data_IF_012269146982
#
_entry.id   IF_012269146982
#
_cell.length_a   1.000
_cell.length_b   1.000
_cell.length_c   1.000
_cell.angle_alpha   90.00
_cell.angle_beta   90.00
_cell.angle_gamma   90.00
#
_symmetry.space_group_name_H-M   'P 1'
#
loop_
_entity.id
_entity.type
_entity.pdbx_description
1 polymer ?
#
# COMPACT_ATOMS: atom_id res chain seq x y z
N UNK A 1 6.48 2.00 9.93
CA UNK A 1 6.29 3.04 9.17
C UNK A 1 6.66 2.74 7.93
N UNK A 2 6.34 2.63 6.47
CA UNK A 2 6.61 2.30 5.37
C UNK A 2 6.49 3.98 4.43
N UNK A 3 7.73 4.29 3.86
CA UNK A 3 8.07 5.04 3.44
C UNK A 3 8.51 5.30 2.49
N UNK A 4 8.10 6.05 0.91
CA UNK A 4 9.39 5.89 -0.01
C UNK A 4 8.90 7.77 -0.33
N UNK A 5 10.40 7.90 -0.47
CA UNK A 5 10.44 9.19 -0.86
C UNK A 5 10.00 9.76 -2.74
N UNK A 6 9.42 10.49 -3.08
CA UNK A 6 8.39 10.58 -3.84
C UNK A 6 8.90 11.80 -4.43
N UNK A 7 9.00 11.39 -6.20
CA UNK A 7 8.91 12.83 -7.41
C UNK A 7 8.04 13.39 -7.42
N UNK A 8 7.75 14.32 -7.44
CA UNK A 8 6.39 15.63 -7.54
C UNK A 8 5.53 15.32 -8.43
N UNK A 9 5.99 14.55 -9.64
CA UNK A 9 5.83 14.66 -10.85
C UNK A 9 5.24 13.54 -11.06
N UNK A 10 4.87 12.13 -9.76
CA UNK A 10 4.47 10.77 -10.76
C UNK A 10 3.15 10.94 -10.23
N UNK A 11 2.32 10.34 -11.45
CA UNK A 11 1.57 9.85 -11.70
C UNK A 11 0.41 9.52 -10.42
N UNK A 12 -0.91 9.51 -10.41
CA UNK A 12 -1.66 8.96 -8.89
C UNK A 12 -1.61 7.42 -9.28
N UNK A 13 -1.45 7.01 -10.57
CA UNK A 13 -1.46 5.61 -11.27
C UNK A 13 -0.25 4.50 -10.64
N UNK A 14 1.22 5.52 -10.95
CA UNK A 14 2.53 4.74 -10.37
C UNK A 14 3.08 5.33 -8.72
N UNK A 15 1.96 6.07 -7.90
CA UNK A 15 2.23 6.13 -6.47
C UNK A 15 1.08 4.63 -6.20
N UNK A 16 0.03 4.40 -6.74
CA UNK A 16 -1.07 3.27 -6.43
C UNK A 16 -0.19 1.74 -6.43
N UNK A 17 0.47 2.16 -7.80
CA UNK A 17 1.55 0.85 -7.95
C UNK A 17 2.73 0.43 -7.21
N UNK A 18 3.06 1.45 -6.40
CA UNK A 18 4.43 2.00 -5.48
C UNK A 18 3.58 1.33 -4.36
N UNK A 19 2.68 1.25 -4.18
CA UNK A 19 2.19 1.07 -2.77
C UNK A 19 1.59 2.31 -1.91
N UNK A 20 2.35 3.62 -2.46
CA UNK A 20 2.08 5.24 -1.65
C UNK A 20 0.83 5.60 -1.47
N UNK A 21 -0.24 5.08 -2.73
CA UNK A 21 -1.65 5.45 -2.24
C UNK A 21 -2.78 4.27 -1.98
N UNK A 22 -4.10 5.27 -1.02
CA UNK A 22 -4.71 4.31 -1.13
C UNK A 22 -4.56 3.19 0.12
N UNK A 23 -5.19 2.26 0.67
CA UNK A 23 -5.17 0.93 1.93
C UNK A 23 -4.37 0.02 1.20
N UNK A 24 -3.49 -0.67 2.02
CA UNK A 24 -2.29 -1.49 1.94
C UNK A 24 -3.21 -2.40 2.70
N UNK A 25 -3.44 -3.80 2.48
CA UNK A 25 -3.52 -4.61 2.75
C UNK A 25 -2.82 -6.35 2.73
N UNK A 26 -1.88 -5.95 3.88
CA UNK A 26 -0.87 -7.58 3.85
C UNK A 26 -1.75 -8.01 4.20
N UNK A 27 -1.30 -9.72 4.30
CA UNK A 27 -2.19 -10.90 3.97
C UNK A 27 -0.88 -11.78 4.78
N UNK A 28 -0.99 -12.92 5.75
CA UNK A 28 -0.44 -13.48 6.03
C UNK A 28 0.46 -14.58 5.49
N UNK A 29 -0.06 -14.66 4.27
CA UNK A 29 0.41 -16.17 3.07
C UNK A 29 1.31 -15.13 2.46
N UNK A 30 2.04 -13.75 2.64
CA UNK A 30 2.49 -13.32 1.44
C UNK A 30 2.28 -13.05 0.90
N UNK A 31 1.08 -12.42 0.69
CA UNK A 31 0.09 -11.66 -0.21
C UNK A 31 0.25 -10.66 0.02
N UNK A 32 -0.02 -9.25 -0.77
CA UNK A 32 -0.34 -7.73 -0.52
C UNK A 32 -1.53 -7.48 -1.74
N UNK A 33 -2.31 -6.73 -1.34
CA UNK A 33 -2.94 -6.02 -1.74
C UNK A 33 -3.11 -4.19 -1.90
N UNK A 34 -3.30 -3.48 -2.76
CA UNK A 34 -3.40 -2.16 -2.60
C UNK A 34 -4.67 -2.12 -3.21
N UNK A 35 -5.42 -0.89 -2.71
CA UNK A 35 -6.72 -0.79 -2.82
C UNK A 35 -7.12 1.25 -2.92
N UNK A 36 -7.21 1.76 -4.16
CA UNK A 36 -7.61 2.92 -4.73
C UNK A 36 -8.82 3.34 -4.70
N UNK A 37 -9.04 4.38 -3.79
CA UNK A 37 -10.83 4.82 -4.42
C UNK A 37 -10.56 5.66 -5.62
N UNK A 38 -11.07 5.83 -6.31
CA UNK A 38 -11.72 6.43 -8.01
C UNK A 38 -12.54 7.15 -7.28
N UNK A 39 -13.13 7.38 -8.61
CA UNK A 39 -14.30 8.54 -8.64
C UNK A 39 -15.72 7.57 -9.20
N UNK A 40 -16.83 8.17 -8.76
CA UNK A 40 -17.90 7.75 -9.00
C UNK A 40 -18.21 5.70 -8.43
N UNK A 41 -17.37 6.05 -6.96
CA UNK A 41 -17.12 4.32 -6.82
C UNK A 41 -16.57 3.54 -7.26
N UNK A 42 -15.81 3.53 -8.34
CA UNK A 42 -14.84 3.29 -8.80
C UNK A 42 -13.66 3.19 -7.95
N UNK A 43 -12.78 1.86 -7.87
CA UNK A 43 -11.53 1.39 -7.33
C UNK A 43 -10.71 0.97 -7.97
N UNK A 44 -9.46 1.22 -8.27
CA UNK A 44 -8.19 0.35 -8.33
C UNK A 44 -7.77 -0.24 -7.52
N UNK A 45 -7.60 -1.66 -8.20
CA UNK A 45 -7.42 -3.04 -7.12
C UNK A 45 -6.16 -3.47 -7.56
N UNK A 46 -4.83 -3.84 -7.12
CA UNK A 46 -3.82 -4.65 -7.43
C UNK A 46 -3.23 -5.66 -6.11
N UNK A 47 -3.34 -6.84 -6.80
CA UNK A 47 -2.75 -7.84 -5.94
C UNK A 47 -1.71 -8.06 -6.19
N UNK A 48 -0.47 -8.74 -5.25
CA UNK A 48 0.80 -9.17 -5.58
C UNK A 48 1.05 -10.20 -4.15
N UNK A 49 2.60 -10.26 -4.70
CA UNK A 49 3.47 -11.19 -3.72
C UNK A 49 4.48 -10.58 -3.35
N UNK A 50 4.66 -10.69 -1.61
CA UNK A 50 5.60 -10.13 -1.15
C UNK A 50 7.03 -11.00 -0.58
N UNK A 51 8.22 -11.23 -0.59
CA UNK A 51 8.92 -12.44 -0.13
C UNK A 51 10.45 -11.42 0.33
N UNK A 52 10.70 -12.12 1.74
CA UNK A 52 11.54 -11.07 2.44
C UNK A 52 13.39 -10.88 1.44
N UNK A 53 13.58 -10.00 1.05
CA UNK A 53 14.81 -9.89 0.26
C UNK A 53 16.05 -10.27 1.40
N UNK A 54 15.95 -9.19 2.49
CA UNK A 54 17.16 -8.52 3.20
C UNK A 54 17.13 -8.75 4.23
N UNK A 55 17.54 -8.30 5.57
CA UNK A 55 17.07 -8.25 6.84
C UNK A 55 16.12 -7.59 7.09
N UNK A 56 15.69 -6.17 6.46
CA UNK A 56 14.56 -5.66 6.57
C UNK A 56 13.93 -4.68 5.51
N UNK A 57 14.52 -5.78 4.18
CA UNK A 57 13.29 -5.46 3.03
C UNK A 57 12.86 -6.72 2.81
N UNK A 58 11.96 -6.09 1.50
CA UNK A 58 11.43 -7.16 0.76
C UNK A 58 10.96 -7.07 -0.69
N UNK A 59 11.39 -7.80 -1.44
CA UNK A 59 10.63 -7.49 -3.03
C UNK A 59 9.34 -7.87 -3.13
N UNK A 60 8.43 -7.11 -3.50
CA UNK A 60 7.13 -6.74 -4.07
C UNK A 60 6.62 -6.87 -5.76
N UNK A 61 6.61 -8.15 -5.99
CA UNK A 61 6.22 -8.55 -7.43
C UNK A 61 3.71 -8.26 -7.21
N UNK A 62 3.88 -6.72 -8.25
CA UNK A 62 2.26 -6.76 -8.06
C UNK A 62 1.99 -7.20 -9.50
N UNK A 63 1.03 -8.29 -9.89
CA UNK A 63 0.87 -8.42 -11.54
C UNK A 63 -0.77 -8.83 -11.59
N UNK A 64 -1.73 -8.38 -10.62
CA UNK A 64 -3.11 -8.94 -10.83
C UNK A 64 -4.23 -7.60 -10.42
N UNK A 65 -3.98 -6.75 -11.48
CA UNK A 65 -4.31 -5.02 -11.33
C UNK A 65 -5.93 -5.19 -11.85
N UNK A 66 -7.07 -4.49 -11.24
CA UNK A 66 -8.54 -4.63 -11.63
C UNK A 66 -9.15 -2.69 -11.40
N UNK A 67 -9.64 -2.97 -12.01
CA UNK A 67 -10.80 -1.56 -12.16
C UNK A 67 -11.84 -2.50 -11.40
N UNK A 68 -12.65 -2.11 -10.05
CA UNK A 68 -13.54 -2.81 -9.48
C UNK A 68 -14.81 -1.51 -9.10
N UNK A 69 -15.55 -2.05 -9.55
CA UNK A 69 -17.31 -1.40 -9.52
C UNK A 69 -17.98 -2.32 -8.46
N UNK A 70 -18.50 -1.97 -7.03
CA UNK A 70 -19.18 -3.29 -6.52
C UNK A 70 -18.31 -3.92 -6.86
N UNK A 71 -19.43 -5.79 -6.70
CA UNK A 71 -18.72 -7.00 -6.64
C UNK A 71 -17.83 -7.25 -8.22
N UNK A 72 -17.79 -6.52 -9.28
CA UNK A 72 -17.29 -6.56 -10.49
C UNK A 72 -16.20 -5.81 -10.44
N UNK A 73 -15.00 -6.89 -10.86
CA UNK A 73 -13.69 -6.72 -11.58
C UNK A 73 -13.23 -6.56 -12.65
N UNK A 74 -12.72 -5.43 -13.56
CA UNK A 74 -12.87 -5.47 -15.08
C UNK A 74 -10.95 -5.57 -15.00
N UNK A 75 -10.53 -6.73 -15.14
CA UNK A 75 -8.45 -6.67 -15.28
C UNK A 75 -8.05 -5.24 -15.98
N UNK A 76 -7.00 -5.09 -15.63
CA UNK A 76 -5.80 -4.61 -16.09
C UNK A 76 -4.64 -5.20 -15.99
N UNK A 77 -3.87 -5.02 -17.80
CA UNK A 77 -2.80 -6.08 -17.40
C UNK A 77 -1.56 -4.73 -17.14
N UNK A 78 -1.21 -4.64 -16.29
CA UNK A 78 -0.12 -4.03 -15.16
C UNK A 78 0.79 -5.06 -14.19
N UNK A 79 1.98 -4.76 -14.45
CA UNK A 79 2.84 -5.60 -13.67
C UNK A 79 3.52 -4.28 -13.18
N UNK A 80 3.62 -4.33 -11.52
CA UNK A 80 5.10 -3.38 -11.08
C UNK A 80 5.91 -4.32 -10.34
N UNK A 81 7.44 -4.02 -10.02
CA UNK A 81 8.16 -4.63 -8.91
C UNK A 81 8.87 -3.48 -8.34
N UNK A 82 8.93 -3.35 -7.29
CA UNK A 82 9.99 -2.37 -6.07
C UNK A 82 9.97 -3.27 -5.15
N UNK A 83 11.14 -2.87 -4.53
CA UNK A 83 11.39 -3.50 -2.92
C UNK A 83 11.15 -2.07 -1.70
N UNK A 84 10.36 -3.01 -0.89
CA UNK A 84 10.02 -2.63 0.15
C UNK A 84 10.98 -2.56 1.75
N UNK A 85 10.99 -1.43 2.31
CA UNK A 85 12.18 -1.30 3.32
C UNK A 85 11.67 -1.38 4.77
N UNK A 86 11.14 -2.11 5.58
CA UNK A 86 10.61 -1.88 6.82
C UNK A 86 11.44 -1.19 7.75
N UNK A 87 11.26 -0.02 7.68
CA UNK A 87 12.46 1.27 8.33
C UNK A 87 11.95 0.67 9.98
N UNK A 88 10.96 0.69 10.20
CA UNK A 88 10.64 0.19 11.97
C UNK A 88 9.71 -0.52 12.39
N UNK A 89 9.82 -1.25 13.35
CA UNK A 89 8.88 -2.32 13.59
C UNK A 89 8.79 -2.41 15.03
N UNK A 90 7.61 -1.36 15.19
CA UNK A 90 7.45 -1.70 16.79
C UNK A 90 6.34 -2.14 17.05
N UNK A 91 5.89 -3.09 18.19
CA UNK A 91 5.06 -3.84 18.34
C UNK A 91 4.01 -3.32 18.87
N UNK A 92 3.63 -1.91 19.19
CA UNK A 92 2.71 -0.66 19.75
C UNK A 92 2.83 0.35 18.86
N UNK A 93 1.96 -0.53 18.00
CA UNK A 93 1.16 1.10 17.01
C UNK A 93 0.22 1.30 17.77
N UNK A 94 -0.10 2.81 18.03
CA UNK A 94 -1.12 3.52 18.95
C UNK A 94 -2.40 4.42 17.72
N UNK A 95 -3.44 4.28 17.55
CA UNK A 95 -4.15 5.29 16.69
C UNK A 95 -4.81 5.71 17.60
N UNK A 96 -5.45 6.71 17.60
CA UNK A 96 -6.61 7.69 18.60
C UNK A 96 -7.35 8.77 17.43
N UNK A 97 -8.31 8.77 17.43
CA UNK A 97 -9.44 9.27 16.37
C UNK A 97 -9.66 10.53 17.19
N UNK A 98 -9.58 12.13 16.12
CA UNK A 98 -10.00 13.66 16.42
C UNK A 98 -11.49 14.09 16.37
N UNK A 99 -11.07 15.13 16.24
CA UNK A 99 -12.46 16.00 15.81
C UNK A 99 -12.75 15.84 14.06
N UNK A 100 -13.29 15.95 13.94
CA UNK A 100 -13.37 15.80 12.13
C UNK A 100 -12.64 15.04 11.41
N UNK A 101 -13.00 13.64 11.68
CA UNK A 101 -12.56 12.62 10.93
C UNK A 101 -10.84 12.74 11.31
N UNK A 102 -10.29 13.38 11.62
CA UNK A 102 -8.78 13.36 12.15
C UNK A 102 -8.17 12.37 12.88
N UNK A 103 -7.60 11.38 11.82
CA UNK A 103 -6.73 10.33 12.72
C UNK A 103 -5.18 10.72 13.10
N UNK A 104 -4.74 10.64 14.81
CA UNK A 104 -3.58 11.07 15.34
C UNK A 104 -2.70 9.23 15.04
N UNK A 105 -1.34 9.07 14.45
CA UNK A 105 -0.86 8.23 14.28
C UNK A 105 0.24 8.62 15.14
N UNK A 106 0.79 7.75 16.36
CA UNK A 106 1.50 7.78 16.82
C UNK A 106 2.68 7.08 16.69
N UNK A 107 4.25 7.11 16.54
CA UNK A 107 4.87 6.34 16.79
C UNK A 107 6.45 6.87 17.68
N UNK A 108 6.54 5.85 18.68
CA UNK A 108 7.11 6.06 19.46
C UNK A 108 8.73 5.81 19.12
N UNK A 109 9.76 6.54 19.40
CA UNK A 109 11.09 5.82 18.40
C UNK A 109 12.19 5.63 20.30
N UNK A 110 12.58 4.73 19.92
CA UNK A 110 13.50 4.47 20.97
C UNK A 110 15.44 4.71 20.36
N UNK A 111 15.83 5.57 20.69
CA UNK A 111 17.34 5.56 20.13
C UNK A 111 17.44 4.22 20.65
#
# INVERSE_FOLDING_TARGET
MIWSSQEVTESWIENALKGLMGKQIVKPNGQMKFLVDILFGLRFSMTGKYVKSGSNTYDVVMDDAAIVAGPYGIPAELETKYTLQLLYGDEKMRISHGYGDIVFVHIRVQN
#
